data_IF_050614103575
#
_entry.id   IF_050614103575
#
_cell.length_a   1.000
_cell.length_b   1.000
_cell.length_c   1.000
_cell.angle_alpha   90.00
_cell.angle_beta   90.00
_cell.angle_gamma   90.00
#
_symmetry.space_group_name_H-M   'P 1'
#
loop_
_entity.id
_entity.type
_entity.pdbx_description
1 polymer ?
#
# COMPACT_ATOMS: atom_id res chain seq x y z
N UNK A 1 1.68 -10.92 34.13
CA UNK A 1 2.61 -10.00 33.39
C UNK A 1 1.70 -8.85 33.27
N UNK A 2 1.02 -7.62 34.23
CA UNK A 2 0.60 -6.61 33.30
C UNK A 2 1.81 -5.56 32.54
N UNK A 3 1.45 -5.41 31.24
CA UNK A 3 1.80 -5.03 29.74
C UNK A 3 0.97 -3.64 29.89
N UNK A 4 1.78 -2.76 31.38
CA UNK A 4 1.34 -1.77 31.46
C UNK A 4 2.52 -0.46 30.92
N UNK A 5 2.33 0.59 29.90
CA UNK A 5 3.10 1.42 29.93
C UNK A 5 3.66 2.29 30.59
N UNK A 6 4.82 2.02 30.81
CA UNK A 6 5.48 2.99 31.89
C UNK A 6 5.95 4.22 31.00
N UNK A 7 5.84 4.60 30.77
CA UNK A 7 6.51 5.84 29.89
C UNK A 7 7.91 6.07 30.27
N UNK A 8 8.10 5.05 30.33
CA UNK A 8 9.85 4.91 30.18
C UNK A 8 10.03 4.29 28.89
N UNK A 9 10.45 4.96 27.61
CA UNK A 9 10.47 4.81 26.71
C UNK A 9 12.17 3.25 26.18
N UNK A 10 12.78 3.44 27.26
CA UNK A 10 14.22 2.16 27.28
C UNK A 10 13.27 0.94 27.31
N UNK A 11 12.50 1.26 28.73
CA UNK A 11 12.10 -0.21 29.34
C UNK A 11 10.97 -0.97 28.92
N UNK A 12 10.32 0.08 28.02
CA UNK A 12 8.73 -0.67 27.37
C UNK A 12 9.61 -1.20 25.95
N UNK A 13 10.46 -0.24 25.38
CA UNK A 13 11.43 -0.92 23.98
C UNK A 13 11.77 -2.37 24.40
N UNK A 14 12.61 -2.82 25.49
CA UNK A 14 13.43 -3.77 26.11
C UNK A 14 11.82 -4.61 26.41
N UNK A 15 11.00 -4.04 26.83
CA UNK A 15 9.72 -5.46 27.21
C UNK A 15 9.68 -5.74 25.62
N UNK A 16 9.10 -4.96 24.64
CA UNK A 16 8.93 -5.58 23.40
C UNK A 16 9.42 -6.34 22.79
N UNK A 17 10.95 -6.20 23.01
CA UNK A 17 12.09 -7.18 22.20
C UNK A 17 12.09 -8.15 22.93
N UNK A 18 11.76 -8.64 24.42
CA UNK A 18 11.95 -9.80 25.04
C UNK A 18 11.10 -10.58 24.85
N UNK A 19 9.75 -10.50 23.84
CA UNK A 19 8.81 -11.68 23.51
C UNK A 19 9.23 -12.11 21.95
N UNK A 20 9.72 -13.03 21.81
CA UNK A 20 9.93 -13.83 20.48
C UNK A 20 8.85 -13.78 19.37
N UNK A 21 7.54 -13.31 20.19
CA UNK A 21 6.79 -13.34 18.53
C UNK A 21 6.35 -11.62 18.54
N UNK A 22 6.62 -10.72 19.35
CA UNK A 22 6.79 -9.63 18.53
C UNK A 22 7.69 -9.06 17.87
N UNK A 23 9.37 -10.09 18.12
CA UNK A 23 10.63 -10.00 16.79
C UNK A 23 10.09 -10.08 15.80
N UNK A 24 9.51 -11.28 15.48
CA UNK A 24 9.06 -11.93 14.27
C UNK A 24 7.80 -11.11 13.63
N UNK A 25 6.77 -10.39 14.42
CA UNK A 25 6.09 -9.03 14.20
C UNK A 25 6.62 -7.99 13.55
N UNK A 26 7.09 -7.48 14.73
CA UNK A 26 8.68 -6.81 13.75
C UNK A 26 8.93 -7.08 12.40
N UNK A 27 9.42 -7.75 12.27
CA UNK A 27 10.38 -8.64 11.04
C UNK A 27 9.72 -8.84 9.96
N UNK A 28 8.71 -9.04 10.51
CA UNK A 28 7.34 -9.37 9.34
C UNK A 28 6.89 -8.05 9.01
N UNK A 29 6.46 -7.04 10.24
CA UNK A 29 5.94 -6.13 9.39
C UNK A 29 6.93 -4.96 8.59
N UNK A 30 8.26 -4.90 9.22
CA UNK A 30 9.51 -4.33 8.38
C UNK A 30 9.41 -4.84 7.05
N UNK A 31 9.12 -6.22 6.44
CA UNK A 31 9.64 -6.42 5.33
C UNK A 31 7.80 -6.51 4.68
N UNK A 32 6.93 -6.06 5.10
CA UNK A 32 5.89 -5.77 4.67
C UNK A 32 5.63 -4.33 4.26
N UNK A 33 5.58 -3.78 5.35
CA UNK A 33 6.50 -2.12 5.20
C UNK A 33 7.27 -1.19 3.87
N UNK A 34 8.39 -1.55 4.17
CA UNK A 34 9.38 -1.67 2.76
C UNK A 34 8.61 -2.00 1.66
N UNK A 35 7.74 -3.46 1.01
CA UNK A 35 7.27 -3.90 0.28
C UNK A 35 5.46 -3.13 0.03
N UNK A 36 5.43 -2.63 0.60
CA UNK A 36 4.15 -1.84 0.34
C UNK A 36 4.08 -0.28 0.42
N UNK A 37 5.22 -0.01 0.83
CA UNK A 37 5.67 1.50 0.57
C UNK A 37 5.91 1.74 -0.96
N UNK A 38 6.82 0.79 -1.51
CA UNK A 38 7.46 0.74 -2.16
C UNK A 38 6.71 0.34 -3.18
N UNK A 39 5.81 -0.69 -3.75
CA UNK A 39 4.41 -1.13 -4.34
C UNK A 39 3.44 -0.07 -4.28
N UNK A 40 3.18 0.70 -3.27
CA UNK A 40 1.88 1.08 -2.82
C UNK A 40 1.84 2.65 -3.71
N UNK A 41 3.18 3.09 -3.37
CA UNK A 41 3.55 4.62 -4.06
C UNK A 41 3.41 4.59 -5.15
N UNK A 42 4.15 3.81 -6.61
CA UNK A 42 3.87 3.23 -7.85
C UNK A 42 2.00 3.39 -7.65
N UNK A 43 1.51 2.14 -7.22
CA UNK A 43 0.03 2.01 -7.27
C UNK A 43 -0.93 2.97 -7.16
N UNK A 44 -0.58 4.16 -6.66
CA UNK A 44 -0.87 5.57 -6.40
C UNK A 44 -0.86 6.35 -7.54
N UNK A 45 0.68 6.53 -8.28
CA UNK A 45 1.51 7.33 -8.87
C UNK A 45 0.23 6.75 -10.40
N UNK A 46 0.49 5.30 -10.64
CA UNK A 46 -0.74 4.62 -12.14
C UNK A 46 -2.14 4.83 -11.73
N UNK A 47 -2.53 5.58 -10.75
CA UNK A 47 -4.26 5.52 -10.09
C UNK A 47 -4.36 4.16 -10.46
N UNK A 48 -4.13 2.90 -9.98
CA UNK A 48 -4.57 1.53 -9.73
C UNK A 48 -4.80 1.08 -8.47
N UNK A 49 -5.35 2.50 -7.39
CA UNK A 49 -5.79 2.31 -5.83
C UNK A 49 -7.06 0.97 -6.01
N UNK A 50 -7.68 1.62 -7.10
CA UNK A 50 -9.06 0.72 -7.09
C UNK A 50 -8.31 -1.43 -7.17
N UNK A 51 -7.83 -1.93 -8.37
CA UNK A 51 -7.42 -2.83 -8.56
C UNK A 51 -6.65 -3.09 -7.19
N UNK A 52 -5.61 -1.72 -6.53
CA UNK A 52 -5.01 -2.34 -5.06
C UNK A 52 -5.71 -2.76 -4.21
N UNK A 53 -7.18 -2.33 -4.02
CA UNK A 53 -8.21 -2.21 -2.81
C UNK A 53 -8.49 -4.03 -3.14
N UNK A 54 -8.94 -4.25 -4.71
CA UNK A 54 -9.55 -5.44 -5.10
C UNK A 54 -8.79 -6.38 -4.57
N UNK A 55 -7.05 -6.39 -4.79
CA UNK A 55 -6.60 -7.34 -4.58
C UNK A 55 -6.34 -7.84 -2.98
N UNK A 56 -6.29 -6.34 -2.35
CA UNK A 56 -6.17 -7.22 -0.71
C UNK A 56 -7.42 -7.77 -0.06
N UNK A 57 -8.87 -7.25 -1.23
CA UNK A 57 -10.09 -8.19 -0.51
C UNK A 57 -9.73 -9.45 -0.94
N UNK A 58 -9.12 -9.85 -2.08
CA UNK A 58 -8.94 -11.14 -2.84
C UNK A 58 -8.37 -11.79 -1.64
N UNK A 59 -7.12 -11.81 -1.19
CA UNK A 59 -6.78 -12.35 -0.06
C UNK A 59 -7.37 -13.20 0.86
N UNK A 60 -8.56 -12.61 1.37
CA UNK A 60 -9.42 -13.20 2.53
C UNK A 60 -10.28 -14.38 2.09
N UNK A 61 -10.67 -14.80 0.16
CA UNK A 61 -10.88 -15.93 0.05
C UNK A 61 -9.81 -17.22 -0.42
N UNK A 62 -8.88 -16.34 -0.63
CA UNK A 62 -7.65 -17.36 -0.94
C UNK A 62 -7.12 -18.17 0.43
N UNK A 63 -7.20 -16.99 1.36
CA UNK A 63 -7.03 -17.69 2.77
C UNK A 63 -7.95 -18.90 3.00
N UNK A 64 -9.10 -18.84 3.09
CA UNK A 64 -10.28 -19.16 3.59
C UNK A 64 -10.64 -20.84 2.73
N UNK A 65 -9.91 -20.34 1.47
CA UNK A 65 -10.04 -21.90 0.44
C UNK A 65 -8.68 -22.86 0.97
N UNK A 66 -7.83 -22.02 1.04
CA UNK A 66 -6.87 -22.96 1.78
C UNK A 66 -6.89 -23.74 2.93
N UNK A 67 -7.38 -23.17 4.03
CA UNK A 67 -7.46 -23.17 4.76
C UNK A 67 -8.83 -24.20 5.57
N UNK A 68 -10.15 -24.32 4.29
CA UNK A 68 -10.75 -25.05 3.93
C UNK A 68 -10.11 -26.58 2.91
N UNK A 69 -9.48 -26.33 2.63
CA UNK A 69 -8.51 -27.50 1.98
C UNK A 69 -7.60 -27.97 2.58
N UNK A 70 -7.57 -27.57 3.75
CA UNK A 70 -6.20 -28.19 5.09
C UNK A 70 -4.80 -27.41 4.70
N UNK A 71 -4.46 -26.45 3.43
CA UNK A 71 -3.61 -26.00 2.67
C UNK A 71 -2.51 -24.76 4.03
N UNK A 72 -1.53 -24.57 3.20
CA UNK A 72 -0.84 -23.71 4.05
C UNK A 72 -1.67 -21.72 3.58
N UNK A 73 -2.32 -21.16 4.81
CA UNK A 73 -2.56 -20.11 4.42
C UNK A 73 -1.59 -19.21 3.63
N UNK A 74 -1.26 -19.22 3.83
CA UNK A 74 0.21 -18.23 3.19
C UNK A 74 -0.14 -18.15 1.09
N UNK A 75 0.05 -20.00 1.01
CA UNK A 75 -0.28 -20.33 -0.68
C UNK A 75 -1.36 -19.64 -0.98
N UNK A 76 -2.99 -19.63 0.28
CA UNK A 76 -3.93 -19.20 -0.23
C UNK A 76 -4.00 -17.73 -0.64
N UNK A 77 -3.35 -17.02 -0.15
CA UNK A 77 -2.81 -15.65 0.02
C UNK A 77 -2.25 -15.34 -1.23
N UNK A 78 -0.94 -15.53 -1.47
CA UNK A 78 -0.35 -15.37 -2.72
C UNK A 78 -1.06 -16.21 -3.62
N UNK A 79 -1.22 -17.18 -4.13
CA UNK A 79 -2.02 -18.21 -5.10
C UNK A 79 -3.01 -16.66 -5.37
N UNK A 80 -3.87 -16.27 -5.00
CA UNK A 80 -5.62 -15.94 -4.78
C UNK A 80 -5.27 -14.32 -5.34
N UNK A 81 -4.51 -13.69 -4.68
CA UNK A 81 -3.81 -12.18 -5.41
C UNK A 81 -3.38 -12.48 -6.57
N UNK A 82 -2.48 -13.23 -6.92
CA UNK A 82 -1.59 -13.64 -8.14
C UNK A 82 -2.39 -13.74 -8.86
N UNK A 83 -3.34 -14.68 -8.97
CA UNK A 83 -4.96 -15.29 -9.95
C UNK A 83 -5.93 -13.89 -10.22
N UNK A 84 -5.55 -13.16 -8.70
CA UNK A 84 -7.09 -12.12 -8.94
C UNK A 84 -6.32 -10.94 -10.13
N UNK A 85 -4.61 -10.76 -9.71
CA UNK A 85 -4.08 -9.87 -10.53
C UNK A 85 -4.13 -10.16 -12.18
N UNK A 86 -3.81 -10.98 -12.49
CA UNK A 86 -3.97 -11.76 -13.74
C UNK A 86 -5.69 -11.91 -14.08
N UNK A 87 -6.43 -12.23 -13.76
CA UNK A 87 -7.85 -11.76 -14.48
C UNK A 87 -7.92 -10.58 -14.56
N UNK A 88 -7.37 -9.64 -13.57
CA UNK A 88 -8.01 -8.20 -13.71
C UNK A 88 -7.13 -7.33 -15.00
N UNK A 89 -5.86 -8.62 -15.16
CA UNK A 89 -4.72 -8.04 -16.51
C UNK A 89 -5.51 -8.18 -17.48
N UNK A 90 -6.01 -9.59 -17.55
CA UNK A 90 -6.66 -9.56 -18.70
C UNK A 90 -8.12 -9.08 -18.91
N UNK A 91 -9.07 -8.66 -18.22
CA UNK A 91 -9.92 -7.43 -18.49
C UNK A 91 -9.18 -6.78 -19.80
N UNK A 92 -10.65 -6.72 -20.54
CA UNK A 92 -10.76 -5.76 -21.89
C UNK A 92 -10.23 -4.19 -21.31
N UNK A 93 -8.96 -3.67 -21.43
CA UNK A 93 -8.79 -2.23 -21.38
C UNK A 93 -9.39 -1.31 -22.18
N UNK A 94 -10.85 -0.71 -22.35
CA UNK A 94 -11.10 -0.44 -23.65
C UNK A 94 -10.99 1.72 -23.26
N UNK A 95 -9.63 1.86 -23.14
CA UNK A 95 -9.65 3.09 -23.13
C UNK A 95 -9.11 3.81 -24.23
N UNK A 96 -10.65 4.08 -25.04
CA UNK A 96 -10.00 5.13 -26.17
C UNK A 96 -9.80 6.25 -25.94
N UNK A 97 -8.98 7.16 -26.73
CA UNK A 97 -7.83 8.20 -25.62
C UNK A 97 -9.15 9.57 -25.42
N UNK A 98 -10.62 9.32 -26.40
CA UNK A 98 -11.51 10.26 -26.23
C UNK A 98 -12.77 9.45 -25.29
N UNK A 99 -12.35 8.35 -24.48
CA UNK A 99 -13.24 8.02 -23.65
C UNK A 99 -13.54 9.17 -21.88
N UNK A 100 -13.33 9.74 -22.17
CA UNK A 100 -14.21 10.98 -21.37
C UNK A 100 -14.44 9.99 -19.50
N UNK A 101 -15.07 10.32 -18.69
CA UNK A 101 -15.42 10.04 -17.53
C UNK A 101 -15.94 8.58 -18.07
N UNK A 102 -16.28 7.98 -18.56
CA UNK A 102 -16.83 6.64 -18.88
C UNK A 102 -16.11 5.28 -19.31
N UNK A 103 -14.40 5.86 -19.13
CA UNK A 103 -13.66 4.70 -19.85
C UNK A 103 -13.21 4.22 -18.04
N UNK A 104 -12.91 4.93 -17.40
CA UNK A 104 -12.94 4.85 -16.08
C UNK A 104 -14.43 3.52 -14.90
N UNK A 105 -15.33 4.18 -15.74
CA UNK A 105 -16.31 3.47 -15.08
C UNK A 105 -16.60 2.36 -15.31
N UNK A 106 -15.95 2.06 -16.73
CA UNK A 106 -16.56 0.29 -17.00
C UNK A 106 -15.14 -0.47 -16.30
N UNK A 107 -13.67 0.00 -16.39
CA UNK A 107 -12.80 -0.61 -16.07
C UNK A 107 -13.48 -0.92 -14.41
N UNK A 108 -13.62 -0.09 -13.38
CA UNK A 108 -13.79 0.03 -12.07
C UNK A 108 -15.02 -1.07 -12.18
N UNK A 109 -15.94 -1.15 -12.75
CA UNK A 109 -17.46 -1.98 -13.17
C UNK A 109 -16.76 -3.65 -12.98
N UNK A 110 -16.15 -3.58 -14.03
CA UNK A 110 -15.22 -4.77 -14.51
C UNK A 110 -14.13 -5.46 -13.18
N UNK A 111 -13.39 -5.09 -12.59
CA UNK A 111 -12.72 -5.09 -11.11
C UNK A 111 -14.12 -5.43 -10.21
N UNK A 112 -14.44 -4.41 -10.18
CA UNK A 112 -15.71 -4.70 -9.09
C UNK A 112 -16.40 -5.87 -8.59
N UNK A 113 -16.59 -6.22 -10.01
CA UNK A 113 -17.56 -7.46 -10.33
C UNK A 113 -16.49 -8.96 -9.58
N UNK A 114 -15.56 -8.55 -10.15
CA UNK A 114 -14.43 -9.42 -9.94
C UNK A 114 -13.68 -9.89 -8.04
N UNK A 115 -14.10 -8.75 -7.83
CA UNK A 115 -14.26 -8.27 -6.35
C UNK A 115 -15.48 -9.10 -5.49
N UNK A 116 -16.46 -8.91 -5.61
CA UNK A 116 -18.09 -9.54 -5.32
C UNK A 116 -17.98 -10.89 -5.65
N UNK A 117 -17.58 -11.41 -6.99
CA UNK A 117 -17.51 -12.49 -7.42
C UNK A 117 -16.21 -13.46 -5.84
N UNK A 118 -14.99 -12.72 -5.72
CA UNK A 118 -14.65 -13.62 -4.73
C UNK A 118 -14.76 -13.60 -3.58
N UNK A 119 -15.41 -12.33 -3.22
CA UNK A 119 -16.01 -12.28 -1.71
C UNK A 119 -16.83 -13.46 -1.62
N UNK A 120 -17.79 -13.71 -2.56
CA UNK A 120 -18.92 -14.93 -2.08
C UNK A 120 -18.30 -16.35 -2.05
N UNK A 121 -17.03 -16.48 -3.21
CA UNK A 121 -16.33 -17.60 -3.18
C UNK A 121 -15.91 -17.63 -1.60
N UNK A 122 -15.01 -16.52 -1.05
CA UNK A 122 -14.98 -16.64 0.18
C UNK A 122 -15.50 -16.58 1.64
N UNK A 123 -16.79 -16.49 1.69
CA UNK A 123 -17.89 -16.70 2.19
C UNK A 123 -18.22 -18.13 2.04
N UNK A 124 -18.38 -18.50 0.74
CA UNK A 124 -18.48 -19.90 0.56
C UNK A 124 -17.31 -20.96 1.22
N UNK A 125 -16.30 -20.48 0.84
CA UNK A 125 -15.10 -21.32 1.77
C UNK A 125 -15.27 -21.51 3.40
N UNK A 126 -15.54 -20.23 3.97
CA UNK A 126 -15.87 -19.92 5.30
C UNK A 126 -17.19 -20.81 5.62
N UNK A 127 -18.24 -20.88 4.98
CA UNK A 127 -19.36 -21.70 5.14
C UNK A 127 -19.47 -23.25 5.12
N UNK A 128 -18.18 -23.91 4.37
CA UNK A 128 -17.86 -25.04 4.34
C UNK A 128 -17.00 -25.58 5.16
N UNK A 129 -15.85 -24.81 5.83
CA UNK A 129 -15.75 -25.16 7.01
C UNK A 129 -16.22 -25.37 8.37
N UNK A 130 -15.96 -26.86 8.63
CA UNK A 130 -16.55 -27.26 9.83
C UNK A 130 -15.74 -26.93 11.51
N UNK A 131 -14.55 -26.25 10.90
CA UNK A 131 -13.74 -25.78 12.27
C UNK A 131 -14.22 -24.54 13.36
N UNK A 132 -13.18 -24.02 14.10
CA UNK A 132 -13.65 -23.43 14.94
C UNK A 132 -13.46 -21.69 14.23
N UNK A 133 -14.50 -21.04 14.56
CA UNK A 133 -14.83 -19.87 13.60
C UNK A 133 -13.81 -18.37 13.92
N UNK A 134 -13.44 -18.32 15.43
CA UNK A 134 -11.95 -17.60 15.59
C UNK A 134 -11.03 -17.69 14.75
N UNK A 135 -10.79 -18.54 13.75
CA UNK A 135 -9.88 -18.45 12.89
C UNK A 135 -9.83 -17.35 12.34
N UNK A 136 -11.07 -16.88 10.93
CA UNK A 136 -11.71 -16.50 10.62
C UNK A 136 -11.56 -14.98 10.93
N UNK A 137 -11.60 -14.51 11.68
CA UNK A 137 -11.69 -12.97 12.18
C UNK A 137 -10.04 -12.14 12.56
N UNK A 138 -8.90 -13.61 12.42
CA UNK A 138 -7.39 -13.32 12.12
C UNK A 138 -7.70 -12.94 10.91
N UNK A 139 -7.89 -14.16 10.09
CA UNK A 139 -7.90 -13.59 8.60
C UNK A 139 -8.27 -12.40 8.09
N UNK A 140 -9.32 -11.68 8.66
CA UNK A 140 -9.87 -10.47 8.39
C UNK A 140 -8.93 -9.10 9.22
N UNK A 141 -9.01 -9.25 10.11
CA UNK A 141 -8.01 -8.12 11.09
C UNK A 141 -7.02 -7.72 11.01
N UNK A 142 -5.89 -8.87 10.79
CA UNK A 142 -5.20 -9.77 11.16
C UNK A 142 -4.11 -10.15 13.01
N UNK A 143 -3.24 -10.32 12.80
CA UNK A 143 -2.83 -10.85 14.14
C UNK A 143 -1.36 -10.73 14.52
N UNK A 144 -1.34 -9.95 15.02
CA UNK A 144 0.70 -9.79 16.11
C UNK A 144 0.81 -11.23 16.35
N UNK A 145 -0.24 -11.92 17.32
CA UNK A 145 0.18 -13.06 18.21
C UNK A 145 -0.03 -14.25 17.16
N UNK A 146 1.47 -15.06 16.95
CA UNK A 146 1.15 -16.34 16.40
C UNK A 146 2.17 -16.24 14.66
N UNK A 147 2.75 -14.97 14.91
CA UNK A 147 3.46 -15.26 13.69
C UNK A 147 4.38 -15.91 13.64
N UNK A 148 5.03 -16.80 13.00
CA UNK A 148 5.84 -17.89 13.09
C UNK A 148 7.31 -17.52 12.09
N UNK A 149 8.33 -18.02 12.68
CA UNK A 149 9.44 -17.92 11.77
C UNK A 149 9.63 -18.23 10.12
N UNK A 150 8.87 -19.30 10.04
CA UNK A 150 8.38 -20.12 8.67
C UNK A 150 7.77 -18.96 7.99
N UNK A 151 6.87 -17.91 8.84
CA UNK A 151 5.93 -17.26 7.57
C UNK A 151 6.71 -15.83 7.62
N UNK A 152 7.72 -15.39 9.01
CA UNK A 152 8.46 -14.36 8.24
C UNK A 152 9.94 -14.46 6.75
N UNK A 153 10.21 -16.22 6.92
CA UNK A 153 11.23 -16.32 6.28
C UNK A 153 10.34 -16.13 4.80
N UNK A 154 8.75 -16.58 4.55
CA UNK A 154 8.33 -16.47 3.40
C UNK A 154 8.28 -15.25 3.24
N UNK A 155 7.45 -14.23 3.89
CA UNK A 155 7.33 -13.01 3.48
C UNK A 155 8.68 -12.23 2.97
N UNK A 156 9.54 -13.05 3.67
CA UNK A 156 11.24 -12.43 3.19
C UNK A 156 11.24 -12.52 1.66
N UNK A 157 11.14 -13.68 1.57
CA UNK A 157 11.56 -14.25 -0.16
C UNK A 157 10.50 -13.59 -1.00
N UNK A 158 9.21 -13.77 -0.88
CA UNK A 158 8.63 -13.21 -1.84
C UNK A 158 8.67 -11.56 -1.63
N UNK A 159 9.03 -10.79 -0.78
CA UNK A 159 8.81 -9.37 -0.63
C UNK A 159 10.38 -9.11 -0.92
N UNK A 160 11.71 -9.53 -0.82
CA UNK A 160 13.23 -9.62 -1.87
C UNK A 160 12.80 -10.13 -2.87
N UNK A 161 11.82 -10.87 -3.54
CA UNK A 161 11.29 -11.46 -5.04
C UNK A 161 10.86 -9.69 -5.71
N UNK A 162 10.02 -9.57 -5.08
CA UNK A 162 8.70 -8.38 -5.26
C UNK A 162 9.72 -6.87 -5.28
N UNK A 163 10.42 -6.64 -4.32
CA UNK A 163 11.39 -5.73 -4.37
C UNK A 163 12.47 -5.76 -5.80
N UNK A 164 13.33 -7.06 -5.90
CA UNK A 164 14.10 -7.20 -7.44
C UNK A 164 13.40 -6.80 -8.35
N UNK A 165 12.06 -7.53 -8.64
CA UNK A 165 11.39 -7.47 -9.85
C UNK A 165 10.96 -6.06 -10.03
N UNK A 166 10.50 -5.49 -8.74
CA UNK A 166 9.71 -3.91 -9.16
C UNK A 166 11.46 -2.60 -9.58
N UNK A 167 12.27 -3.43 -8.82
CA UNK A 167 14.25 -2.15 -9.29
C UNK A 167 13.92 -2.70 -10.91
N UNK A 168 14.12 -3.71 -11.51
CA UNK A 168 14.60 -4.36 -12.82
C UNK A 168 13.21 -3.63 -13.57
N UNK A 169 12.44 -3.78 -13.21
CA UNK A 169 11.13 -3.23 -14.09
C UNK A 169 10.98 -1.27 -13.53
N UNK A 170 11.49 -1.27 -12.50
CA UNK A 170 11.12 0.74 -12.27
C UNK A 170 11.40 1.70 -13.18
N UNK A 171 12.42 1.24 -14.06
CA UNK A 171 12.33 2.14 -15.54
C UNK A 171 11.08 1.93 -16.45
N UNK A 172 11.37 0.90 -17.00
CA UNK A 172 10.17 0.68 -18.22
C UNK A 172 8.45 1.28 -17.28
N UNK A 173 8.63 0.95 -16.04
CA UNK A 173 7.57 1.11 -15.36
C UNK A 173 6.91 2.96 -15.19
N UNK A 174 8.29 3.54 -14.70
CA UNK A 174 8.01 5.19 -14.72
C UNK A 174 7.56 5.60 -16.18
N UNK A 175 8.21 5.31 -17.06
CA UNK A 175 8.55 5.46 -18.31
C UNK A 175 6.67 5.45 -18.71
N UNK A 176 6.07 4.10 -18.34
CA UNK A 176 4.94 3.95 -19.17
C UNK A 176 3.87 4.56 -18.13
N UNK A 177 4.17 4.59 -17.31
CA UNK A 177 3.47 6.00 -16.34
C UNK A 177 2.98 7.13 -16.59
N UNK A 178 4.13 7.26 -17.22
CA UNK A 178 4.01 9.24 -17.29
C UNK A 178 3.79 9.63 -19.05
N UNK A 179 4.36 9.09 -19.67
CA UNK A 179 3.80 8.55 -20.94
C UNK A 179 3.54 7.50 -21.69
N UNK A 180 2.38 6.79 -21.38
CA UNK A 180 2.47 5.38 -22.02
C UNK A 180 2.87 5.53 -23.79
N UNK A 181 2.20 6.35 -24.23
CA UNK A 181 2.82 6.71 -26.18
C UNK A 181 3.82 6.68 -26.61
N UNK A 182 4.41 7.61 -25.95
CA UNK A 182 6.16 7.66 -25.99
C UNK A 182 6.74 6.28 -25.39
N UNK A 183 6.49 5.99 -24.17
CA UNK A 183 6.69 4.11 -24.19
C UNK A 183 6.75 3.34 -24.87
N UNK A 184 5.42 3.28 -25.58
CA UNK A 184 5.29 2.54 -26.64
C UNK A 184 6.07 2.46 -28.25
N UNK A 185 6.34 3.93 -28.29
CA UNK A 185 6.66 4.32 -29.39
C UNK A 185 8.31 3.79 -29.68
N UNK A 186 8.77 3.96 -28.28
CA UNK A 186 9.89 3.10 -27.94
C UNK A 186 10.32 2.00 -27.62
N UNK A 187 9.23 1.17 -28.05
CA UNK A 187 9.05 -0.48 -27.84
C UNK A 187 9.24 -0.88 -27.04
N UNK A 188 8.47 -0.14 -25.64
CA UNK A 188 8.25 -0.42 -24.11
C UNK A 188 7.15 -1.42 -24.25
N UNK A 189 7.00 -2.84 -23.65
CA UNK A 189 5.81 -3.63 -23.60
C UNK A 189 5.13 -3.06 -22.84
N UNK A 190 4.11 -2.23 -23.15
CA UNK A 190 3.50 -1.50 -21.35
C UNK A 190 2.42 -2.63 -21.02
N UNK A 191 1.81 -3.63 -21.84
CA UNK A 191 0.91 -4.54 -21.75
C UNK A 191 1.79 -5.99 -20.49
N UNK A 192 3.08 -6.24 -21.32
CA UNK A 192 3.75 -6.95 -19.75
C UNK A 192 4.27 -6.12 -18.85
N UNK A 193 4.35 -5.02 -18.65
CA UNK A 193 4.95 -4.16 -17.79
C UNK A 193 3.99 -3.93 -16.37
N UNK A 194 2.41 -3.56 -17.46
CA UNK A 194 1.62 -3.22 -16.54
C UNK A 194 0.74 -4.65 -15.99
N UNK A 195 1.04 -6.04 -16.40
CA UNK A 195 0.54 -6.74 -15.95
C UNK A 195 1.61 -7.32 -14.91
N UNK A 196 2.58 -7.85 -15.25
CA UNK A 196 3.69 -7.61 -14.15
C UNK A 196 3.52 -6.49 -12.63
N UNK A 197 3.41 -5.36 -12.82
CA UNK A 197 2.86 -4.81 -11.67
C UNK A 197 1.27 -4.99 -11.33
N UNK A 198 0.77 -5.91 -12.09
CA UNK A 198 -0.40 -6.11 -11.01
C UNK A 198 -0.01 -7.50 -10.21
N UNK A 199 0.64 -8.01 -10.70
CA UNK A 199 1.18 -9.31 -9.99
C UNK A 199 1.80 -9.23 -8.85
N UNK A 200 2.93 -8.28 -9.16
CA UNK A 200 3.77 -7.34 -7.71
C UNK A 200 2.84 -6.68 -6.77
N UNK A 201 1.69 -6.18 -7.53
CA UNK A 201 0.74 -5.31 -6.21
C UNK A 201 -0.07 -6.54 -5.63
N UNK A 202 -0.61 -7.59 -6.61
CA UNK A 202 -0.87 -9.27 -5.78
C UNK A 202 0.08 -9.56 -4.72
N UNK A 203 1.14 -9.59 -5.37
CA UNK A 203 2.49 -10.11 -3.96
C UNK A 203 2.57 -9.48 -2.62
N UNK A 204 2.18 -8.15 -3.28
CA UNK A 204 2.72 -7.02 -2.22
C UNK A 204 1.08 -7.19 -0.91
N UNK A 205 0.32 -7.08 -1.67
CA UNK A 205 -1.01 -7.45 -1.13
C UNK A 205 -1.59 -8.52 -0.10
N UNK A 206 -1.01 -10.36 -0.42
CA UNK A 206 -0.97 -11.15 -0.35
C UNK A 206 -0.28 -11.20 1.02
N UNK A 207 1.04 -11.24 0.57
CA UNK A 207 2.03 -10.68 1.50
C UNK A 207 1.85 -9.80 2.91
N UNK A 208 0.64 -8.37 2.76
CA UNK A 208 0.49 -7.25 3.98
C UNK A 208 -0.77 -8.06 4.88
N UNK A 209 -1.55 -8.37 3.95
CA UNK A 209 -2.48 -9.66 4.32
C UNK A 209 -2.25 -10.65 5.62
N UNK A 210 -1.21 -11.36 5.81
CA UNK A 210 -0.89 -11.85 6.30
C UNK A 210 -0.31 -11.48 8.00
N UNK A 211 -0.09 -9.72 8.09
CA UNK A 211 -0.04 -9.56 9.27
C UNK A 211 -1.20 -8.32 9.57
N UNK A 212 -1.68 -7.39 8.65
CA UNK A 212 -2.96 -6.68 8.71
C UNK A 212 -4.05 -7.30 9.11
N UNK A 213 -4.43 -8.47 8.00
CA UNK A 213 -5.53 -8.77 7.69
C UNK A 213 -5.97 -8.16 6.06
N UNK A 214 -6.88 -8.81 5.72
CA UNK A 214 -7.37 -8.77 3.82
C UNK A 214 -7.82 -7.29 4.22
N UNK A 215 -9.18 -6.55 5.24
CA UNK A 215 -9.25 -5.71 5.02
C UNK A 215 -8.74 -4.25 5.71
N UNK A 216 -7.31 -4.21 6.09
CA UNK A 216 -6.64 -3.30 6.72
C UNK A 216 -5.31 -3.54 5.53
N UNK A 217 -5.08 -3.91 4.77
CA UNK A 217 -3.88 -4.24 3.48
C UNK A 217 -4.10 -2.87 2.62
N UNK A 218 -5.51 -2.49 2.74
CA UNK A 218 -5.45 -0.86 1.47
C UNK A 218 -4.94 -0.02 2.24
N UNK A 219 -4.91 0.25 3.70
CA UNK A 219 -4.37 1.26 4.38
C UNK A 219 -3.14 1.53 4.35
N UNK A 220 -2.40 0.64 4.46
CA UNK A 220 -0.64 0.08 4.61
C UNK A 220 -0.09 0.49 3.06
N UNK A 221 -0.67 0.03 1.89
CA UNK A 221 -0.66 0.42 0.76
C UNK A 221 -1.13 1.61 0.54
N UNK A 222 -1.94 2.87 0.52
CA UNK A 222 -2.46 3.55 -0.10
C UNK A 222 -1.57 4.87 1.31
N UNK A 223 -2.26 4.92 2.16
CA UNK A 223 -2.08 5.93 3.15
C UNK A 223 -0.49 6.42 2.70
N UNK A 224 0.16 5.63 2.84
CA UNK A 224 2.04 6.46 3.34
C UNK A 224 2.06 6.68 1.91
N UNK A 225 1.99 6.00 0.54
CA UNK A 225 2.16 6.48 -0.83
C UNK A 225 1.27 7.41 -1.08
N UNK A 226 0.00 7.49 -0.76
CA UNK A 226 -0.47 8.82 -0.34
C UNK A 226 0.26 10.62 -0.23
N UNK A 227 0.36 9.73 1.33
CA UNK A 227 1.14 11.00 2.01
C UNK A 227 2.31 11.45 1.30
N UNK A 228 3.17 10.38 1.01
CA UNK A 228 3.89 10.73 0.07
C UNK A 228 4.15 11.37 -1.07
N UNK A 229 3.37 11.07 -2.60
CA UNK A 229 3.05 12.01 -3.38
C UNK A 229 2.42 13.19 -2.99
N UNK A 230 2.44 13.85 -1.90
CA UNK A 230 1.55 14.78 -1.73
C UNK A 230 3.05 15.73 -1.27
N UNK A 231 3.82 15.32 -0.58
CA UNK A 231 5.04 15.60 -0.12
C UNK A 231 6.20 15.75 -0.98
N UNK A 232 5.99 15.19 -2.34
CA UNK A 232 7.47 15.40 -2.96
C UNK A 232 6.63 15.11 -4.41
N UNK A 233 6.92 15.72 -5.30
CA UNK A 233 7.06 15.34 -6.88
C UNK A 233 8.06 14.36 -7.51
N UNK A 234 9.59 14.62 -6.80
CA UNK A 234 10.72 13.40 -7.74
C UNK A 234 10.11 11.99 -7.37
N UNK A 235 9.94 11.16 -8.07
CA UNK A 235 9.58 9.79 -8.09
C UNK A 235 10.43 8.81 -6.74
N UNK A 236 11.87 8.99 -7.48
CA UNK A 236 12.74 8.32 -6.25
C UNK A 236 12.49 8.80 -4.61
N UNK A 237 12.87 9.90 -4.50
CA UNK A 237 12.48 10.76 -3.03
C UNK A 237 11.07 10.09 -2.65
N UNK A 238 9.80 10.45 -3.28
CA UNK A 238 8.49 9.63 -2.91
C UNK A 238 8.82 8.42 -2.96
N UNK A 239 9.50 7.41 -3.18
CA UNK A 239 9.17 5.84 -3.16
C UNK A 239 10.07 5.70 -1.43
N UNK A 240 11.24 6.34 -1.45
CA UNK A 240 11.92 5.97 -0.37
C UNK A 240 11.04 6.87 0.80
N UNK A 241 10.23 7.94 0.78
CA UNK A 241 9.33 8.58 1.34
C UNK A 241 8.25 7.77 2.29
N UNK A 242 7.94 6.61 1.01
CA UNK A 242 6.44 6.38 1.31
C UNK A 242 6.70 4.87 2.19
N UNK A 243 7.76 4.37 2.15
CA UNK A 243 8.82 3.13 2.72
C UNK A 243 9.13 4.02 4.26
N UNK A 244 9.66 5.08 4.12
CA UNK A 244 9.54 5.08 5.65
C UNK A 244 8.93 5.52 6.18
N UNK A 245 7.56 6.08 6.22
CA UNK A 245 6.21 6.51 6.31
C UNK A 245 5.78 5.19 6.78
N UNK A 246 5.47 3.96 5.94
CA UNK A 246 5.50 2.44 5.73
C UNK A 246 6.05 1.80 7.42
N UNK A 247 7.07 2.34 7.27
CA UNK A 247 7.80 1.35 8.27
C UNK A 247 7.35 2.13 9.99
N UNK A 248 7.18 3.71 9.58
CA UNK A 248 6.82 4.56 11.00
C UNK A 248 5.98 3.82 11.44
N UNK A 249 4.62 4.12 10.30
CA UNK A 249 3.13 3.55 10.52
C UNK A 249 2.67 1.94 10.90
N UNK A 250 3.83 1.22 10.48
CA UNK A 250 3.43 -0.04 10.91
C UNK A 250 4.45 -0.26 12.11
N UNK A 251 5.45 -0.04 12.31
CA UNK A 251 6.53 -0.16 14.07
C UNK A 251 5.91 0.55 15.03
N UNK A 252 5.04 2.09 15.00
CA UNK A 252 3.84 2.33 16.46
C UNK A 252 2.87 1.54 15.94
N UNK A 253 2.31 1.30 15.13
CA UNK A 253 1.12 0.56 15.11
C UNK A 253 1.16 -0.66 15.72
N UNK A 254 2.16 -1.10 15.63
CA UNK A 254 2.92 -2.47 16.46
C UNK A 254 3.08 -2.22 17.91
N UNK A 255 3.59 -1.50 18.00
CA UNK A 255 3.84 -0.99 19.56
C UNK A 255 2.62 -0.47 20.31
N UNK A 256 1.95 0.38 19.87
CA UNK A 256 0.68 0.79 20.25
C UNK A 256 -0.81 -0.65 20.41
N UNK A 257 -0.37 -1.65 19.51
CA UNK A 257 -1.35 -3.08 19.80
C UNK A 257 -0.25 -3.91 20.87
N UNK A 258 0.41 -3.39 20.86
CA UNK A 258 1.20 -4.34 21.84
C UNK A 258 0.41 -3.73 23.23
N UNK A 259 0.85 -2.86 23.44
CA UNK A 259 -0.03 -2.03 24.79
C UNK A 259 -1.29 -1.97 25.38
N UNK A 260 -1.99 -1.71 24.07
CA UNK A 260 -3.43 -1.62 24.38
C UNK A 260 -4.45 -2.76 23.25
N UNK A 261 -5.72 -3.21 24.24
CA UNK A 261 -6.33 -4.48 23.48
C UNK A 261 -6.81 -4.08 22.69
N UNK A 262 -7.02 -2.88 21.27
CA UNK A 262 -7.10 -2.92 20.12
C UNK A 262 -6.29 -3.46 19.19
N UNK A 263 -7.11 -3.79 18.36
CA UNK A 263 -6.27 -4.97 17.14
C UNK A 263 -5.34 -3.82 16.71
N UNK A 264 -4.26 -4.65 16.10
CA UNK A 264 -3.13 -3.80 14.86
C UNK A 264 -3.54 -2.98 13.95
N UNK A 265 -4.65 -3.71 12.98
CA UNK A 265 -5.30 -2.88 12.07
C UNK A 265 -5.76 -1.44 12.22
N UNK A 266 -6.81 -1.27 13.20
CA UNK A 266 -6.99 -0.22 13.86
C UNK A 266 -6.06 1.13 13.74
N UNK A 267 -4.68 0.77 14.64
CA UNK A 267 -3.72 2.00 14.88
C UNK A 267 -3.04 1.68 13.52
N UNK A 268 -2.65 1.26 12.64
CA UNK A 268 -1.88 1.14 11.25
C UNK A 268 -2.94 2.02 10.35
N UNK A 269 -4.13 1.68 10.68
CA UNK A 269 -5.30 2.35 9.49
C UNK A 269 -5.06 4.01 10.10
N UNK A 270 -5.53 4.40 11.63
CA UNK A 270 -5.09 5.51 12.27
C UNK A 270 -4.25 6.58 12.21
N UNK A 271 -2.68 5.66 12.39
CA UNK A 271 -1.38 6.24 12.42
C UNK A 271 -1.66 6.88 10.78
N UNK A 272 -1.92 5.93 9.92
CA UNK A 272 -1.91 5.83 8.13
C UNK A 272 -3.02 7.29 7.43
N UNK A 273 -4.13 7.14 8.18
CA UNK A 273 -4.85 8.21 8.37
C UNK A 273 -4.36 9.91 8.76
N UNK A 274 -3.54 9.64 9.69
CA UNK A 274 -3.05 10.96 10.50
C UNK A 274 -1.80 11.32 9.61
N UNK A 275 -0.90 10.63 9.52
CA UNK A 275 0.06 10.67 8.43
C UNK A 275 -0.26 11.52 7.22
N UNK A 276 -1.57 10.38 6.55
CA UNK A 276 -1.76 11.17 5.24
C UNK A 276 -2.11 12.88 5.20
N UNK A 277 -3.45 12.95 6.35
CA UNK A 277 -3.88 14.25 6.97
C UNK A 277 -2.85 15.44 7.35
N UNK A 278 -1.84 15.62 7.93
CA UNK A 278 -0.65 16.00 8.10
C UNK A 278 -0.16 16.13 6.88
N UNK A 279 0.16 15.17 6.08
CA UNK A 279 0.77 15.33 4.60
C UNK A 279 0.05 17.04 3.81
N UNK A 280 -0.84 16.56 3.84
CA UNK A 280 -2.14 17.39 3.12
C UNK A 280 -2.69 18.76 3.41
N UNK A 281 -2.14 18.44 5.12
CA UNK A 281 -2.12 20.12 5.67
C UNK A 281 -1.33 20.85 5.45
N UNK A 282 -0.23 20.58 5.67
CA UNK A 282 1.79 20.61 5.06
C UNK A 282 1.56 21.32 3.49
N UNK A 283 1.24 20.23 2.57
CA UNK A 283 1.29 20.94 1.39
C UNK A 283 0.17 22.08 1.38
N UNK A 284 -1.00 22.33 1.46
CA UNK A 284 -2.19 23.71 1.47
C UNK A 284 -1.26 24.71 2.26
N UNK A 285 -0.81 24.36 3.45
CA UNK A 285 -0.33 25.55 3.93
C UNK A 285 1.14 25.91 3.08
N UNK A 286 1.60 25.33 2.15
CA UNK A 286 3.04 25.29 1.43
C UNK A 286 2.47 26.17 0.51
N UNK A 287 1.06 25.81 0.15
CA UNK A 287 0.82 26.73 -1.28
C UNK A 287 0.30 27.88 -0.90
N UNK A 288 -0.71 28.20 -0.37
CA UNK A 288 -1.03 29.23 0.72
C UNK A 288 -0.16 29.77 0.68
N UNK A 289 1.32 30.02 1.35
CA UNK A 289 2.40 31.13 1.42
C UNK A 289 3.38 31.31 0.41
N UNK A 290 3.06 29.94 -0.68
CA UNK A 290 3.90 30.38 -2.31
C UNK A 290 3.10 31.65 -2.73
N UNK A 291 1.77 31.22 -2.79
CA UNK A 291 0.68 31.95 -2.98
C UNK A 291 1.00 33.49 -2.72
N UNK A 292 1.27 34.07 -1.71
CA UNK A 292 1.62 35.39 -1.12
C UNK A 292 3.00 35.89 -1.53
N UNK A 293 2.77 36.70 -2.85
CA UNK A 293 4.39 37.15 -3.43
C UNK A 293 4.97 37.93 -2.35
N UNK A 294 5.85 38.29 -2.35
CA UNK A 294 6.57 39.54 -1.23
C UNK A 294 5.61 40.95 -2.49
N UNK A 295 5.37 41.87 -1.67
CA UNK A 295 4.85 43.02 -2.27
C UNK A 295 6.36 43.55 -3.15
N UNK A 296 6.14 43.61 -4.37
CA UNK A 296 6.88 44.10 -5.33
C UNK A 296 7.46 45.68 -4.96
N UNK A 297 8.05 46.04 -4.16
CA UNK A 297 8.92 47.51 -4.04
C UNK A 297 8.57 47.84 -5.46
N UNK A 298 7.81 49.03 -5.18
CA UNK A 298 7.21 50.26 -6.19
C UNK A 298 9.00 50.57 -7.66
N UNK A 299 8.35 50.74 -8.92
CA UNK A 299 9.39 51.19 -9.37
C UNK A 299 9.58 52.12 -9.34
N UNK A 300 10.98 52.10 -8.88
CA UNK A 300 12.03 53.59 -8.39
C UNK A 300 11.69 54.33 -9.82
N UNK A 301 10.84 55.72 -10.05
CA UNK A 301 10.56 56.60 -10.70
C UNK A 301 11.71 57.26 -10.88
N UNK A 302 12.09 56.68 -12.17
CA UNK A 302 13.30 57.78 -13.24
C UNK A 302 12.99 58.80 -13.11
N UNK A 303 13.13 60.15 -12.51
CA UNK A 303 13.03 61.36 -13.18
C UNK A 303 13.80 61.49 -14.31
N UNK A 304 12.95 61.80 -15.40
CA UNK A 304 14.07 62.29 -16.05
C UNK A 304 13.63 63.50 -16.39
N UNK A 305 15.01 63.95 -16.12
CA UNK A 305 15.88 65.30 -15.88
C UNK A 305 15.13 65.35 -17.75
N UNK A 306 14.53 67.10 -17.55
CA UNK A 306 14.07 67.83 -18.67
C UNK A 306 14.84 68.92 -18.93
N UNK A 307 15.59 68.96 -19.10
CA UNK A 307 16.81 69.98 -19.81
C UNK A 307 16.46 71.02 -21.44
N UNK A 308 15.69 71.81 -21.33
CA UNK A 308 15.70 72.79 -22.36
C UNK A 308 16.69 73.54 -22.51
N UNK A 309 17.03 74.10 -23.07
CA UNK A 309 16.67 75.76 -23.97
C UNK A 309 16.08 75.40 -25.15
#
# INVERSE_FOLDING_TARGET
MTTELNWNLVDDIRQLLSFHFMLNALRAGTIVAVVAGAVGYLMVLRRQTFAGHTLALIGFPGAAGATWLGLNTAVGYFGFCVAGALIISALPRRGAPNAGLGGFSEESAAIGTVQAFMLACGFLFVSLYSGFLNGLNSLLFGTIIGITDQQVLVLLIAGAGCLLVLILLGRPLLFSTIDPEVARAKGVPTRLVGTAFLVLLGVAAGGTSQITGSLLVFALLVAPAAAATRLTAQPAAGVALSIMLALLITWMGEAFAFFSPYPIGFWVTTLGFAAFLLATAYRGIADRIARHPPIASPPRRVLSGSAAP
#
